data_IF_248880987407
#
_entry.id   IF_248880987407
#
_cell.length_a   1.000
_cell.length_b   1.000
_cell.length_c   1.000
_cell.angle_alpha   90.00
_cell.angle_beta   90.00
_cell.angle_gamma   90.00
#
_symmetry.space_group_name_H-M   'P 1'
#
loop_
_entity.id
_entity.type
_entity.pdbx_description
1 polymer ?
#
# COMPACT_ATOMS: atom_id res chain seq x y z
N UNK A 1 -30.68 -44.10 48.52
CA UNK A 1 -30.91 -44.17 47.40
C UNK A 1 -31.32 -42.47 47.11
N UNK A 2 -29.78 -41.97 46.53
CA UNK A 2 -29.86 -40.68 46.11
C UNK A 2 -30.01 -40.25 44.91
N UNK A 3 -30.51 -39.89 44.34
CA UNK A 3 -30.77 -39.60 42.57
C UNK A 3 -30.29 -38.35 42.29
N UNK A 4 -29.09 -38.12 42.06
CA UNK A 4 -28.77 -36.90 41.57
C UNK A 4 -29.69 -36.47 40.66
N UNK A 5 -30.31 -34.73 41.03
CA UNK A 5 -31.22 -34.72 39.24
C UNK A 5 -30.18 -33.95 38.77
N UNK A 6 -29.68 -34.00 37.66
CA UNK A 6 -28.80 -33.34 36.79
C UNK A 6 -29.97 -32.08 36.01
N UNK A 7 -29.89 -30.45 36.99
CA UNK A 7 -30.59 -29.12 36.53
C UNK A 7 -30.02 -29.25 34.84
N UNK A 8 -31.36 -29.74 34.13
CA UNK A 8 -31.08 -29.06 32.44
C UNK A 8 -31.47 -27.77 32.42
N UNK A 9 -29.93 -26.97 32.01
CA UNK A 9 -29.79 -25.71 31.98
C UNK A 9 -31.06 -25.30 30.63
N UNK A 10 -32.19 -24.53 31.21
CA UNK A 10 -32.96 -24.40 29.78
C UNK A 10 -32.11 -23.33 28.97
N UNK A 11 -32.02 -23.95 27.36
CA UNK A 11 -31.86 -23.08 26.57
C UNK A 11 -32.50 -21.86 26.11
N UNK A 12 -31.91 -20.90 26.19
CA UNK A 12 -33.02 -19.64 25.70
C UNK A 12 -34.22 -19.70 24.55
N UNK A 13 -35.63 -19.43 24.80
CA UNK A 13 -35.95 -19.37 23.81
C UNK A 13 -35.48 -18.47 22.59
N UNK A 14 -35.87 -18.61 20.96
CA UNK A 14 -35.51 -18.49 19.81
C UNK A 14 -36.09 -17.00 19.69
N UNK A 15 -35.33 -16.21 19.60
CA UNK A 15 -35.30 -14.99 19.04
C UNK A 15 -36.45 -14.84 18.45
N UNK A 16 -37.04 -13.86 17.90
CA UNK A 16 -38.45 -14.29 16.70
C UNK A 16 -37.19 -12.86 15.99
N UNK A 17 -36.60 -13.54 14.64
CA UNK A 17 -36.42 -13.36 13.65
C UNK A 17 -36.71 -12.10 12.73
N UNK A 18 -36.78 -11.30 12.52
CA UNK A 18 -37.50 -10.43 11.60
C UNK A 18 -37.04 -10.84 9.85
N UNK A 19 -38.08 -10.72 9.28
CA UNK A 19 -38.06 -10.89 7.79
C UNK A 19 -36.83 -10.29 7.07
N UNK A 20 -36.59 -9.10 7.08
CA UNK A 20 -35.39 -8.93 7.00
C UNK A 20 -33.96 -9.59 6.83
N UNK A 21 -33.60 -9.58 8.55
CA UNK A 21 -33.10 -10.78 9.48
C UNK A 21 -32.55 -11.92 8.67
N UNK A 22 -33.89 -12.68 8.25
CA UNK A 22 -33.99 -14.31 7.69
C UNK A 22 -33.59 -14.02 6.40
N UNK A 23 -34.30 -12.97 5.45
CA UNK A 23 -33.20 -12.73 4.37
C UNK A 23 -31.83 -12.65 3.88
N UNK A 24 -31.63 -11.91 4.74
CA UNK A 24 -30.20 -11.81 5.05
C UNK A 24 -28.91 -12.93 5.30
N UNK A 25 -29.74 -13.52 6.48
CA UNK A 25 -29.14 -15.20 6.39
C UNK A 25 -29.23 -16.18 5.44
N UNK A 26 -30.71 -16.14 5.06
CA UNK A 26 -30.43 -17.01 3.29
C UNK A 26 -29.91 -16.84 2.53
N UNK A 27 -29.86 -15.47 2.09
CA UNK A 27 -28.46 -15.08 1.29
C UNK A 27 -26.66 -15.54 1.61
N UNK A 28 -26.72 -15.36 2.61
CA UNK A 28 -24.97 -15.22 3.18
C UNK A 28 -24.85 -16.75 2.93
N UNK A 29 -26.40 -17.77 3.61
CA UNK A 29 -25.91 -19.22 3.05
C UNK A 29 -25.54 -19.45 1.59
N UNK A 30 -26.71 -18.98 0.69
CA UNK A 30 -26.39 -19.37 -0.20
C UNK A 30 -25.67 -18.52 -1.39
N UNK A 31 -24.94 -17.38 -0.83
CA UNK A 31 -23.34 -17.34 -1.65
C UNK A 31 -22.49 -17.96 -1.35
N UNK A 32 -22.62 -18.54 0.55
CA UNK A 32 -21.25 -19.30 0.39
C UNK A 32 -21.54 -20.74 -0.16
N UNK A 33 -22.85 -21.32 -0.38
CA UNK A 33 -22.97 -23.07 -0.78
C UNK A 33 -22.69 -22.35 -2.73
N UNK A 34 -23.39 -21.57 -3.29
CA UNK A 34 -23.03 -21.07 -4.85
C UNK A 34 -21.68 -21.32 -4.92
N UNK A 35 -21.00 -20.24 -4.18
CA UNK A 35 -19.43 -19.96 -4.35
C UNK A 35 -18.43 -21.69 -4.39
N UNK A 36 -19.16 -22.61 -3.29
CA UNK A 36 -18.81 -23.80 -3.37
C UNK A 36 -18.59 -24.58 -4.36
N UNK A 37 -20.07 -24.73 -4.88
CA UNK A 37 -20.18 -25.69 -5.72
C UNK A 37 -19.69 -25.24 -7.16
N UNK A 38 -19.76 -23.48 -7.45
CA UNK A 38 -19.06 -23.06 -8.80
C UNK A 38 -17.03 -23.57 -9.31
N UNK A 39 -17.02 -23.44 -7.66
CA UNK A 39 -15.38 -23.66 -8.05
C UNK A 39 -15.82 -25.55 -8.02
N UNK A 40 -16.01 -26.23 -7.48
CA UNK A 40 -16.03 -27.55 -7.70
C UNK A 40 -16.27 -28.07 -9.39
N UNK A 41 -17.53 -27.56 -9.63
CA UNK A 41 -18.28 -27.65 -10.86
C UNK A 41 -17.16 -27.15 -12.13
N UNK A 42 -16.20 -26.16 -11.59
CA UNK A 42 -15.07 -25.93 -12.50
C UNK A 42 -14.09 -25.30 -11.76
N UNK A 43 -13.42 -26.92 -11.60
CA UNK A 43 -12.29 -26.89 -10.78
C UNK A 43 -11.10 -26.40 -12.05
N UNK A 44 -10.08 -25.76 -10.80
CA UNK A 44 -8.82 -24.75 -11.66
C UNK A 44 -7.76 -25.81 -12.57
N UNK A 45 -7.57 -25.38 -13.73
CA UNK A 45 -6.16 -26.26 -14.23
C UNK A 45 -5.05 -25.69 -13.97
N UNK A 46 -4.11 -26.81 -13.29
CA UNK A 46 -3.03 -26.86 -12.62
C UNK A 46 -2.26 -26.55 -13.54
N UNK A 47 -2.47 -26.87 -14.45
CA UNK A 47 -1.29 -26.53 -15.46
C UNK A 47 -1.03 -24.77 -15.97
N UNK A 48 -2.58 -24.64 -16.36
CA UNK A 48 -2.56 -23.12 -16.32
C UNK A 48 -2.39 -22.19 -15.31
N UNK A 49 -2.60 -22.29 -14.25
CA UNK A 49 -1.82 -21.81 -13.25
C UNK A 49 -0.51 -21.67 -12.62
N UNK A 50 0.70 -22.63 -12.94
CA UNK A 50 1.91 -22.56 -13.24
C UNK A 50 2.54 -22.02 -14.70
N UNK A 51 1.77 -22.30 -15.44
CA UNK A 51 2.40 -21.33 -16.84
C UNK A 51 1.97 -20.09 -16.74
N UNK A 52 0.95 -19.38 -15.89
CA UNK A 52 0.39 -18.12 -16.19
C UNK A 52 1.05 -17.67 -14.76
N UNK A 53 1.66 -18.26 -13.77
CA UNK A 53 2.35 -17.90 -12.65
C UNK A 53 3.85 -17.49 -13.09
N UNK A 54 4.51 -18.24 -13.79
CA UNK A 54 5.83 -18.31 -15.06
C UNK A 54 5.86 -16.90 -15.74
N UNK A 55 4.72 -16.73 -16.33
CA UNK A 55 4.56 -15.68 -17.66
C UNK A 55 4.35 -14.77 -16.27
N UNK A 56 3.44 -14.49 -15.45
CA UNK A 56 3.52 -13.37 -14.91
C UNK A 56 4.62 -13.00 -14.00
N UNK A 57 5.32 -13.83 -13.62
CA UNK A 57 6.31 -13.46 -12.44
C UNK A 57 7.84 -13.33 -13.45
N UNK A 58 7.49 -13.25 -14.72
CA UNK A 58 8.51 -12.94 -15.68
C UNK A 58 8.29 -11.64 -16.17
N UNK A 59 7.46 -11.06 -16.08
CA UNK A 59 7.11 -9.43 -16.25
C UNK A 59 7.41 -8.69 -15.27
N UNK A 60 8.53 -7.51 -15.71
CA UNK A 60 9.48 -6.72 -14.47
C UNK A 60 8.72 -5.97 -14.33
N UNK A 61 6.94 -5.55 -14.42
CA UNK A 61 6.37 -4.57 -13.80
C UNK A 61 6.11 -5.18 -12.27
N UNK A 62 6.00 -6.62 -12.32
CA UNK A 62 5.42 -7.57 -11.55
C UNK A 62 6.48 -7.59 -10.61
N UNK A 63 7.51 -8.45 -11.09
CA UNK A 63 9.15 -8.48 -10.39
C UNK A 63 9.59 -7.44 -9.86
N UNK A 64 9.59 -6.30 -10.00
CA UNK A 64 10.03 -5.21 -9.63
C UNK A 64 9.43 -5.01 -8.06
N UNK A 65 7.80 -5.12 -7.78
CA UNK A 65 6.91 -4.83 -6.79
C UNK A 65 6.72 -6.24 -5.81
N UNK A 66 7.58 -7.31 -5.85
CA UNK A 66 7.26 -8.65 -5.75
C UNK A 66 7.73 -8.81 -4.32
N UNK A 67 8.59 -8.17 -3.95
CA UNK A 67 9.48 -8.58 -2.86
C UNK A 67 8.71 -6.82 -1.82
N UNK A 68 8.94 -7.10 -0.64
CA UNK A 68 9.50 -6.33 0.49
C UNK A 68 10.37 -6.06 1.49
N UNK A 69 10.97 -4.74 1.33
CA UNK A 69 12.45 -5.02 2.53
C UNK A 69 11.97 -4.05 3.67
N UNK A 70 12.08 -4.56 5.19
CA UNK A 70 11.96 -3.99 5.75
C UNK A 70 12.75 -3.68 7.33
N UNK A 71 13.79 -2.96 7.20
CA UNK A 71 14.83 -2.68 8.63
C UNK A 71 14.41 -3.47 9.74
N UNK A 72 15.18 -4.80 10.38
CA UNK A 72 15.30 -5.30 11.40
C UNK A 72 14.00 -6.29 11.33
N UNK A 73 13.03 -6.07 10.20
CA UNK A 73 12.09 -7.17 10.14
C UNK A 73 12.28 -8.18 9.02
N UNK A 74 13.06 -7.98 8.59
CA UNK A 74 13.60 -8.83 7.44
C UNK A 74 12.47 -8.56 5.79
N UNK A 75 12.67 -9.58 4.65
CA UNK A 75 12.92 -9.54 3.22
C UNK A 75 11.18 -10.48 3.09
N UNK A 76 10.62 -10.53 2.01
CA UNK A 76 9.46 -11.47 1.84
C UNK A 76 8.72 -11.36 0.36
N UNK A 77 7.42 -11.92 0.41
CA UNK A 77 6.71 -11.65 -0.63
C UNK A 77 6.10 -10.56 -0.48
N UNK A 78 5.82 -9.64 -1.30
CA UNK A 78 5.19 -8.77 -1.14
C UNK A 78 3.24 -8.97 -1.09
N UNK A 79 2.80 -8.25 -0.95
CA UNK A 79 1.04 -8.45 -1.04
C UNK A 79 0.57 -8.11 -2.37
N UNK A 80 1.56 -7.33 -3.27
CA UNK A 80 1.51 -7.20 -4.86
C UNK A 80 1.66 -8.92 -5.37
N UNK A 81 2.61 -9.78 -5.34
CA UNK A 81 2.92 -10.85 -5.65
C UNK A 81 1.95 -11.64 -4.78
N UNK A 82 1.30 -11.58 -3.49
CA UNK A 82 0.33 -12.52 -3.14
C UNK A 82 -1.64 -12.35 -3.52
N UNK A 83 -1.42 -11.27 -4.03
CA UNK A 83 -2.40 -11.34 -4.32
C UNK A 83 -2.61 -11.36 -6.14
N UNK A 84 -1.00 -11.18 -6.82
CA UNK A 84 -1.58 -11.62 -8.25
C UNK A 84 -1.28 -13.14 -7.93
N UNK A 85 -0.90 -14.21 -7.65
CA UNK A 85 -0.81 -15.27 -6.79
C UNK A 85 -2.08 -16.02 -7.05
N UNK A 86 -3.13 -15.34 -5.91
CA UNK A 86 -4.32 -15.82 -6.17
C UNK A 86 -5.05 -15.69 -6.78
N UNK A 87 -4.97 -14.49 -7.70
CA UNK A 87 -5.89 -14.16 -9.04
C UNK A 87 -5.19 -15.68 -9.74
N UNK A 88 -4.23 -15.77 -9.88
CA UNK A 88 -3.93 -17.11 -11.05
C UNK A 88 -3.88 -18.28 -10.41
N UNK A 89 -4.34 -18.57 -9.14
CA UNK A 89 -4.57 -19.56 -8.65
C UNK A 89 -6.01 -20.11 -8.50
N UNK A 90 -6.70 -19.08 -8.86
CA UNK A 90 -8.76 -19.08 -8.73
C UNK A 90 -9.00 -19.71 -8.03
N UNK A 91 -10.44 -19.51 -8.37
CA UNK A 91 -11.01 -19.98 -7.11
C UNK A 91 -10.96 -19.92 -5.72
N UNK A 92 -10.18 -18.41 -5.12
CA UNK A 92 -9.98 -18.24 -3.83
C UNK A 92 -10.19 -16.97 -3.95
N UNK A 93 -11.23 -16.95 -2.50
CA UNK A 93 -11.66 -15.75 -1.93
C UNK A 93 -10.80 -14.80 -0.73
N UNK A 94 -10.64 -13.92 -0.78
CA UNK A 94 -9.81 -13.07 -0.16
C UNK A 94 -10.39 -11.75 0.43
N UNK A 95 -9.88 -11.24 1.48
CA UNK A 95 -10.32 -9.94 1.64
C UNK A 95 -9.65 -9.85 3.40
N UNK A 96 -10.37 -7.79 4.20
CA UNK A 96 -10.18 -7.75 4.62
C UNK A 96 -11.14 -7.02 5.46
N UNK A 97 -11.92 -7.12 6.30
CA UNK A 97 -12.76 -6.67 6.69
C UNK A 97 -12.72 -5.83 8.49
N UNK A 98 -12.75 -4.32 8.24
CA UNK A 98 -12.92 -3.88 9.98
C UNK A 98 -14.53 -4.19 10.03
N UNK A 99 -14.37 -5.03 10.93
CA UNK A 99 -15.47 -5.40 12.32
C UNK A 99 -15.76 -4.65 13.21
N UNK A 100 -15.12 -3.68 13.72
CA UNK A 100 -15.43 -2.60 14.91
C UNK A 100 -14.54 -1.66 14.35
N UNK A 101 -15.05 -0.42 14.75
CA UNK A 101 -13.73 0.24 15.06
C UNK A 101 -14.36 1.10 15.97
N UNK A 102 -13.53 1.75 17.38
CA UNK A 102 -13.83 2.15 18.67
C UNK A 102 -12.65 3.47 18.71
N UNK A 103 -13.37 4.62 18.23
CA UNK A 103 -12.50 5.85 18.27
C UNK A 103 -12.26 6.36 19.63
N UNK A 104 -12.83 6.16 20.49
CA UNK A 104 -13.27 6.64 21.77
C UNK A 104 -11.66 5.81 22.63
N UNK A 105 -11.97 4.40 22.58
CA UNK A 105 -10.75 3.78 22.55
C UNK A 105 -9.30 3.77 21.39
N UNK A 106 -9.76 3.99 20.72
CA UNK A 106 -8.32 4.09 19.93
C UNK A 106 -8.25 3.12 19.29
N UNK A 107 -9.07 1.94 18.57
CA UNK A 107 -8.31 0.75 18.24
C UNK A 107 -9.67 0.40 17.23
N UNK A 108 -9.01 -0.57 16.01
CA UNK A 108 -10.23 -1.27 15.48
C UNK A 108 -9.89 -2.70 15.59
N UNK A 109 -11.06 -3.49 15.30
CA UNK A 109 -11.08 -4.59 14.96
C UNK A 109 -10.69 -5.09 13.97
N UNK A 110 -9.78 -5.78 13.12
CA UNK A 110 -9.50 -6.56 11.77
C UNK A 110 -9.49 -7.79 11.50
N UNK A 111 -10.06 -8.13 10.07
CA UNK A 111 -10.22 -9.85 10.08
C UNK A 111 -9.74 -9.38 8.98
N UNK A 112 -8.48 -10.27 8.77
CA UNK A 112 -8.16 -11.00 7.19
C UNK A 112 -8.63 -12.24 7.08
N UNK A 113 -9.13 -12.60 5.87
CA UNK A 113 -9.19 -14.21 5.46
C UNK A 113 -8.67 -14.59 4.02
N UNK A 114 -8.24 -15.71 3.40
CA UNK A 114 -8.24 -16.10 2.28
C UNK A 114 -9.20 -17.56 2.42
N UNK A 115 -9.71 -18.33 1.43
CA UNK A 115 -10.32 -19.36 1.23
C UNK A 115 -10.31 -19.91 -0.43
N UNK A 116 -9.43 -20.79 -0.20
CA UNK A 116 -9.88 -21.71 -1.33
C UNK A 116 -10.74 -22.32 -1.72
N UNK A 117 -12.06 -22.40 -2.48
CA UNK A 117 -13.50 -22.49 -2.53
C UNK A 117 -13.26 -23.85 -3.02
N UNK A 118 -12.23 -24.52 -3.86
CA UNK A 118 -12.13 -25.50 -4.11
C UNK A 118 -11.59 -26.77 -3.49
N UNK A 119 -10.90 -26.50 -3.00
CA UNK A 119 -9.92 -27.64 -1.57
C UNK A 119 -10.59 -27.07 -0.26
N UNK A 120 -11.36 -26.39 -0.19
CA UNK A 120 -12.08 -26.04 1.47
C UNK A 120 -11.07 -25.67 1.89
N UNK A 121 -9.84 -24.79 1.75
CA UNK A 121 -8.68 -24.61 2.97
C UNK A 121 -9.01 -23.37 3.21
N UNK A 122 -8.63 -23.16 4.40
CA UNK A 122 -9.04 -21.92 5.04
C UNK A 122 -7.87 -21.20 6.04
N UNK A 123 -7.39 -19.94 5.55
CA UNK A 123 -6.76 -18.99 6.90
C UNK A 123 -6.96 -17.89 6.68
N UNK A 124 -7.44 -17.47 8.14
CA UNK A 124 -8.17 -16.05 8.90
C UNK A 124 -7.36 -15.46 10.35
N UNK A 125 -7.32 -14.64 10.13
CA UNK A 125 -6.40 -13.88 11.11
C UNK A 125 -7.20 -12.33 11.61
N UNK A 126 -8.10 -12.58 13.17
CA UNK A 126 -8.82 -11.44 13.90
C UNK A 126 -8.01 -10.65 14.60
N UNK A 127 -7.53 -9.54 14.83
CA UNK A 127 -6.73 -8.97 15.74
C UNK A 127 -7.00 -7.63 15.73
N UNK A 128 -7.04 -6.98 16.84
CA UNK A 128 -6.84 -5.64 17.47
C UNK A 128 -5.92 -4.69 16.99
N UNK A 129 -6.33 -3.62 16.21
CA UNK A 129 -5.10 -2.46 16.12
C UNK A 129 -5.37 -1.17 16.61
N UNK A 130 -4.62 -0.72 17.08
CA UNK A 130 -4.39 0.41 17.88
C UNK A 130 -4.12 1.55 17.12
N UNK A 131 -4.95 2.78 16.95
CA UNK A 131 -4.86 3.63 16.63
C UNK A 131 -3.82 4.65 16.89
N UNK A 132 -2.11 4.43 16.65
CA UNK A 132 -1.40 4.37 16.75
C UNK A 132 0.35 4.11 16.11
N UNK A 133 1.30 4.71 16.09
CA UNK A 133 2.19 4.86 15.55
C UNK A 133 3.47 4.93 16.02
N UNK A 134 4.44 3.91 16.15
CA UNK A 134 5.73 4.55 16.65
C UNK A 134 6.85 5.54 15.85
N UNK A 135 7.35 6.45 16.79
CA UNK A 135 7.68 7.91 16.41
C UNK A 135 8.76 7.61 17.50
N UNK A 136 10.42 7.70 17.29
CA UNK A 136 11.57 7.82 18.09
C UNK A 136 11.36 6.89 19.14
N UNK A 137 10.65 5.63 19.12
CA UNK A 137 10.87 4.60 19.51
C UNK A 137 9.63 4.70 21.11
N UNK A 138 8.83 5.97 20.65
CA UNK A 138 7.74 6.17 21.51
C UNK A 138 6.53 5.79 20.53
N UNK A 139 5.54 5.14 21.16
CA UNK A 139 4.53 5.38 20.99
C UNK A 139 3.47 6.53 20.43
N UNK A 140 2.43 6.94 19.93
CA UNK A 140 2.04 8.19 19.14
C UNK A 140 0.75 7.94 18.81
N UNK A 141 -0.08 8.42 19.48
CA UNK A 141 -1.65 8.18 19.31
C UNK A 141 -1.60 9.24 17.45
N UNK A 142 -2.72 8.23 16.74
CA UNK A 142 -3.10 8.61 15.14
C UNK A 142 -5.21 9.32 15.87
N UNK A 143 -4.44 10.93 15.69
CA UNK A 143 -6.25 11.06 15.54
C UNK A 143 -6.85 12.00 14.65
N UNK A 144 -5.98 12.07 13.59
CA UNK A 144 -6.44 12.24 12.10
C UNK A 144 -7.58 10.96 11.31
N UNK A 145 -8.42 11.22 10.51
CA UNK A 145 -9.21 9.68 10.72
C UNK A 145 -8.50 9.18 9.05
N UNK A 146 -7.82 9.94 8.71
CA UNK A 146 -7.09 9.48 7.02
C UNK A 146 -5.63 8.93 7.70
N UNK A 147 -4.87 8.84 8.51
CA UNK A 147 -3.90 8.59 9.49
C UNK A 147 -4.41 7.45 9.90
N UNK A 148 -5.62 7.58 10.90
CA UNK A 148 -6.04 6.03 11.04
C UNK A 148 -6.40 4.82 10.24
N UNK A 149 -7.21 5.42 9.03
CA UNK A 149 -8.04 4.46 7.80
C UNK A 149 -6.54 3.87 7.24
N UNK A 150 -5.49 4.54 6.72
CA UNK A 150 -3.78 4.16 6.29
C UNK A 150 -3.28 3.32 7.00
N UNK A 151 -3.07 3.33 8.67
CA UNK A 151 -2.77 2.73 9.17
C UNK A 151 -3.60 1.29 9.45
N UNK A 152 -5.18 1.07 9.63
CA UNK A 152 -5.63 -0.37 9.17
C UNK A 152 -5.18 -1.04 8.27
N UNK A 153 -5.00 -0.09 7.16
CA UNK A 153 -5.33 -0.64 5.71
C UNK A 153 -4.23 -0.82 5.78
N UNK A 154 -2.52 -0.61 6.15
CA UNK A 154 -1.43 -1.05 6.10
C UNK A 154 -1.53 -2.40 6.88
N UNK A 155 -1.88 -2.51 7.71
CA UNK A 155 -1.65 -3.81 8.86
C UNK A 155 -2.56 -4.40 8.01
N UNK A 156 -3.69 -4.78 7.81
CA UNK A 156 -4.78 -5.46 6.72
C UNK A 156 -3.93 -6.51 5.51
N UNK A 157 -3.77 -5.09 4.64
CA UNK A 157 -2.46 -5.72 3.59
C UNK A 157 -2.04 -6.98 4.26
N UNK A 158 -1.08 -6.57 5.25
CA UNK A 158 0.02 -7.39 6.30
C UNK A 158 -0.42 -8.49 6.26
N UNK A 159 -1.18 -8.59 7.09
CA UNK A 159 -2.62 -10.07 6.91
C UNK A 159 -3.32 -10.44 6.58
N UNK A 160 -3.27 -10.00 5.46
CA UNK A 160 -4.21 -10.91 4.06
C UNK A 160 -2.97 -11.21 2.71
N UNK A 161 -2.19 -10.88 3.08
CA UNK A 161 -1.12 -11.45 2.48
C UNK A 161 -0.99 -12.70 3.11
N UNK A 162 -0.24 -12.57 4.76
CA UNK A 162 0.02 -13.99 4.74
C UNK A 162 -1.29 -14.89 5.12
N UNK A 163 -2.21 -14.52 5.12
CA UNK A 163 -3.45 -15.19 4.55
C UNK A 163 -3.47 -16.19 3.48
N UNK A 164 -3.45 -15.46 2.11
CA UNK A 164 -3.18 -15.76 1.47
C UNK A 164 -2.09 -16.81 0.98
N UNK A 165 -1.19 -15.94 1.02
CA UNK A 165 0.30 -17.52 0.76
C UNK A 165 0.19 -18.62 2.03
N UNK A 166 -0.95 -18.84 3.25
CA UNK A 166 -0.70 -19.75 3.98
C UNK A 166 -1.89 -20.69 3.48
N UNK A 167 -2.61 -20.28 2.57
CA UNK A 167 -3.60 -21.26 1.37
C UNK A 167 -3.32 -21.42 0.05
N UNK A 168 -2.02 -20.84 -0.32
CA UNK A 168 -1.26 -21.12 -1.67
C UNK A 168 -0.43 -22.72 -1.24
N UNK A 169 -0.39 -23.42 -2.10
CA UNK A 169 1.20 -24.58 -2.22
C UNK A 169 2.31 -23.55 -1.93
N UNK A 170 3.32 -24.26 -1.43
CA UNK A 170 4.32 -23.78 -0.82
C UNK A 170 5.40 -23.57 -2.13
N UNK A 171 5.64 -24.66 -2.58
CA UNK A 171 6.06 -25.13 -3.57
C UNK A 171 5.61 -23.64 -5.42
N UNK A 172 4.66 -23.33 -5.53
CA UNK A 172 3.92 -22.55 -6.04
C UNK A 172 4.59 -21.27 -5.77
N UNK A 173 4.72 -20.90 -4.58
CA UNK A 173 4.88 -19.30 -4.14
C UNK A 173 6.54 -19.70 -4.07
N UNK A 174 7.10 -20.62 -3.86
CA UNK A 174 8.60 -20.64 -4.21
C UNK A 174 9.11 -20.52 -5.50
N UNK A 175 8.16 -21.12 -6.27
CA UNK A 175 8.37 -20.73 -7.80
C UNK A 175 9.06 -19.29 -8.21
N UNK A 176 7.39 -18.75 -7.70
CA UNK A 176 7.19 -17.11 -7.82
C UNK A 176 8.04 -16.57 -7.93
N UNK A 177 8.32 -16.51 -6.36
CA UNK A 177 9.76 -15.86 -6.10
C UNK A 177 10.94 -16.11 -7.23
N UNK A 178 11.22 -17.09 -7.19
CA UNK A 178 12.77 -17.66 -8.15
C UNK A 178 12.68 -16.89 -8.63
N UNK A 179 11.54 -17.07 -9.93
CA UNK A 179 11.45 -16.01 -11.10
C UNK A 179 11.44 -14.79 -11.15
N UNK A 180 10.72 -14.10 -10.27
CA UNK A 180 10.48 -12.89 -10.09
C UNK A 180 12.11 -12.31 -9.41
N UNK A 181 12.83 -13.56 -8.97
CA UNK A 181 14.54 -12.95 -9.20
C UNK A 181 15.03 -12.92 -9.80
N UNK A 182 15.22 -14.28 -11.05
CA UNK A 182 15.41 -14.17 -11.57
C UNK A 182 15.09 -12.75 -13.05
N UNK A 183 13.81 -12.43 -12.82
CA UNK A 183 13.48 -11.51 -13.85
C UNK A 183 14.32 -10.46 -13.67
N UNK A 184 14.20 -9.80 -12.24
CA UNK A 184 14.56 -8.77 -11.51
C UNK A 184 16.67 -8.56 -11.78
N UNK A 185 16.99 -9.46 -11.99
CA UNK A 185 18.58 -10.05 -12.45
C UNK A 185 18.60 -9.81 -13.83
N UNK A 186 17.73 -10.20 -14.57
CA UNK A 186 18.28 -10.26 -16.06
C UNK A 186 17.83 -9.02 -16.38
N UNK A 187 17.10 -8.32 -15.71
CA UNK A 187 16.27 -6.81 -15.95
C UNK A 187 15.29 -6.68 -17.20
N UNK A 188 15.44 -5.76 -17.94
CA UNK A 188 14.64 -5.27 -19.18
C UNK A 188 16.44 -5.75 -20.57
N UNK A 189 17.21 -6.51 -20.16
CA UNK A 189 18.53 -6.92 -20.77
C UNK A 189 19.71 -5.76 -20.34
N UNK A 190 19.45 -4.52 -19.80
CA UNK A 190 20.76 -4.24 -18.91
C UNK A 190 21.02 -5.00 -17.85
N UNK A 191 22.66 -4.42 -17.93
CA UNK A 191 23.11 -4.60 -16.45
C UNK A 191 22.65 -3.95 -15.65
N UNK A 192 22.94 -4.99 -14.50
CA UNK A 192 22.60 -3.84 -12.97
C UNK A 192 23.26 -2.53 -13.03
N UNK A 193 24.64 -2.40 -13.24
CA UNK A 193 25.81 -1.32 -13.32
C UNK A 193 25.02 -0.09 -14.56
N UNK A 194 24.66 -0.61 -15.90
CA UNK A 194 23.67 0.42 -16.77
C UNK A 194 22.65 0.73 -16.18
N UNK A 195 21.63 -0.12 -15.33
CA UNK A 195 20.42 0.76 -14.94
C UNK A 195 20.50 1.27 -13.33
N UNK A 196 21.87 1.12 -12.57
CA UNK A 196 21.95 1.83 -11.06
C UNK A 196 22.58 3.46 -12.22
N UNK A 197 23.24 3.12 -13.25
CA UNK A 197 24.00 4.81 -13.66
C UNK A 197 22.88 5.26 -14.43
N UNK A 198 21.53 5.08 -15.11
CA UNK A 198 20.18 5.73 -15.49
C UNK A 198 19.52 5.98 -14.42
N UNK A 199 19.50 5.43 -13.23
CA UNK A 199 18.86 6.33 -11.92
C UNK A 199 19.38 6.89 -11.77
N UNK A 200 20.91 7.12 -11.61
CA UNK A 200 21.71 8.35 -10.93
C UNK A 200 21.83 9.48 -11.49
N UNK A 201 21.73 9.08 -12.95
CA UNK A 201 21.24 10.40 -14.31
C UNK A 201 20.11 10.54 -14.14
N UNK A 202 19.05 10.17 -14.07
CA UNK A 202 17.83 10.13 -13.95
C UNK A 202 17.28 11.60 -12.24
N UNK A 203 17.98 11.05 -11.38
CA UNK A 203 17.57 12.25 -10.59
C UNK A 203 18.94 12.82 -10.46
N UNK A 204 19.68 12.78 -11.04
CA UNK A 204 20.30 14.39 -11.11
C UNK A 204 19.51 15.63 -11.91
N UNK A 205 19.11 14.72 -13.09
CA UNK A 205 18.04 15.55 -13.65
C UNK A 205 16.84 16.44 -13.23
N UNK A 206 16.87 16.12 -12.07
CA UNK A 206 15.71 16.27 -10.41
C UNK A 206 16.42 17.27 -9.47
N UNK A 207 17.80 17.39 -9.89
CA UNK A 207 18.38 17.75 -8.19
C UNK A 207 18.94 16.86 -7.19
N UNK A 208 18.62 15.92 -7.65
CA UNK A 208 19.14 15.22 -6.39
C UNK A 208 20.32 14.20 -6.24
N UNK A 209 21.47 14.41 -5.55
CA UNK A 209 22.62 13.92 -5.46
C UNK A 209 22.87 12.50 -4.95
N UNK A 210 23.61 11.78 -5.51
CA UNK A 210 24.20 10.18 -5.11
C UNK A 210 24.03 10.27 -3.50
N UNK A 211 24.77 11.24 -2.98
CA UNK A 211 24.71 11.20 -1.40
C UNK A 211 23.44 10.94 -1.00
N UNK A 212 22.30 11.84 -1.11
CA UNK A 212 20.86 12.02 -1.11
C UNK A 212 19.95 10.38 -1.34
N UNK A 213 20.65 10.09 -2.39
CA UNK A 213 19.73 8.79 -2.41
C UNK A 213 20.72 7.66 -1.58
N UNK A 214 21.89 7.72 -1.44
CA UNK A 214 22.37 6.63 -0.48
C UNK A 214 22.07 6.92 0.76
N UNK A 215 21.40 8.07 1.23
CA UNK A 215 20.85 8.16 2.96
C UNK A 215 19.66 8.00 2.78
N UNK A 216 18.88 7.92 1.50
CA UNK A 216 17.52 7.54 0.93
C UNK A 216 17.98 5.96 1.48
N UNK A 217 18.27 5.02 0.96
CA UNK A 217 18.79 3.77 0.60
C UNK A 217 19.38 2.95 2.14
N UNK A 218 20.38 4.03 2.88
CA UNK A 218 20.73 3.65 3.96
C UNK A 218 22.09 2.68 3.56
N UNK A 219 22.85 2.83 1.86
CA UNK A 219 23.70 1.93 1.10
C UNK A 219 24.32 2.58 0.21
N UNK A 220 25.45 2.36 -0.06
CA UNK A 220 26.66 2.53 -0.93
C UNK A 220 25.86 2.11 -1.97
N UNK A 221 26.29 3.27 -2.87
CA UNK A 221 26.20 2.98 -4.75
C UNK A 221 26.74 1.77 -5.00
N UNK A 222 27.49 1.53 -4.57
CA UNK A 222 28.04 -0.28 -4.74
C UNK A 222 27.94 -1.38 -4.06
N UNK A 223 26.43 -1.04 -2.98
CA UNK A 223 25.89 -1.89 -2.68
C UNK A 223 24.39 -1.81 -2.99
N UNK A 224 24.06 -1.36 -3.76
CA UNK A 224 22.65 -1.68 -4.74
C UNK A 224 22.46 -2.82 -5.33
N UNK A 225 21.50 -3.12 -5.19
CA UNK A 225 20.25 -4.47 -5.67
C UNK A 225 19.66 -3.78 -6.85
N UNK A 226 19.44 -5.08 -7.43
CA UNK A 226 18.22 -4.64 -8.80
C UNK A 226 16.78 -4.23 -7.87
N UNK A 227 16.75 -4.66 -6.45
CA UNK A 227 15.32 -4.01 -5.91
C UNK A 227 15.54 -2.89 -5.61
N UNK A 228 16.71 -2.36 -5.06
CA UNK A 228 17.07 -0.75 -4.93
C UNK A 228 16.50 0.40 -6.23
N UNK A 229 16.76 -0.24 -7.32
CA UNK A 229 16.85 0.26 -8.35
C UNK A 229 15.10 0.17 -8.83
N UNK A 230 14.72 -0.95 -8.56
CA UNK A 230 13.36 -0.73 -8.93
C UNK A 230 12.88 -0.01 -8.14
N UNK A 231 12.68 0.31 -6.32
CA UNK A 231 12.12 0.84 -5.69
C UNK A 231 12.89 2.61 -5.87
N UNK A 232 14.12 2.65 -6.68
CA UNK A 232 14.35 4.35 -7.18
C UNK A 232 12.96 4.51 -8.11
N UNK A 233 12.78 3.42 -9.24
CA UNK A 233 11.97 4.10 -10.14
C UNK A 233 10.80 4.56 -9.92
N UNK A 234 9.75 3.77 -8.82
CA UNK A 234 8.61 3.99 -8.18
C UNK A 234 8.74 5.74 -8.01
N UNK A 235 9.99 5.94 -6.91
CA UNK A 235 10.14 7.14 -6.63
C UNK A 235 9.95 8.19 -7.33
N UNK A 236 10.98 8.08 -8.41
CA UNK A 236 11.03 9.16 -9.96
C UNK A 236 9.83 9.03 -10.24
N UNK A 237 9.13 7.89 -10.58
CA UNK A 237 7.85 8.32 -10.88
C UNK A 237 6.23 9.12 -10.73
N UNK A 238 7.12 8.44 -9.47
CA UNK A 238 6.25 9.34 -8.02
C UNK A 238 6.55 11.25 -8.24
N UNK A 239 7.29 11.29 -7.88
CA UNK A 239 8.21 12.65 -8.27
C UNK A 239 7.39 12.90 -10.20
N UNK A 240 7.46 12.44 -10.56
CA UNK A 240 7.78 13.12 -12.03
C UNK A 240 5.87 13.12 -12.24
N UNK A 241 4.77 12.04 -11.44
CA UNK A 241 3.59 12.68 -11.64
C UNK A 241 2.84 13.75 -10.54
N UNK A 242 3.87 14.43 -10.03
CA UNK A 242 3.56 15.40 -8.89
C UNK A 242 2.46 15.08 -7.45
N UNK A 243 2.81 13.22 -7.38
CA UNK A 243 2.46 12.36 -6.69
C UNK A 243 2.57 12.73 -5.14
N UNK A 244 4.40 13.15 -5.40
CA UNK A 244 5.56 13.00 -3.95
C UNK A 244 6.27 14.14 -4.11
N UNK A 245 6.83 14.82 -2.91
CA UNK A 245 7.67 16.01 -3.20
C UNK A 245 9.18 15.50 -3.14
N UNK A 246 10.08 16.27 -3.88
CA UNK A 246 11.61 15.52 -3.52
C UNK A 246 11.58 15.50 -2.30
N UNK A 247 12.06 16.67 -1.63
CA UNK A 247 12.07 17.16 -0.12
C UNK A 247 11.55 15.98 0.91
N UNK A 248 10.41 15.34 0.35
CA UNK A 248 9.85 14.36 0.82
C UNK A 248 10.25 13.10 1.26
N UNK A 249 10.62 13.03 -0.16
CA UNK A 249 11.63 11.16 -0.68
C UNK A 249 13.01 11.85 -0.32
N UNK A 250 13.63 12.78 -0.57
CA UNK A 250 14.97 13.23 -0.04
C UNK A 250 15.29 14.09 0.70
N UNK A 251 14.72 13.76 2.11
CA UNK A 251 15.27 15.48 2.68
C UNK A 251 17.01 15.67 3.37
N UNK A 252 16.86 16.99 3.01
CA UNK A 252 17.80 17.80 2.98
C UNK A 252 18.70 17.64 4.36
N UNK A 253 20.17 17.33 4.53
CA UNK A 253 20.85 17.47 5.37
C UNK A 253 20.29 17.56 6.56
N UNK A 254 20.03 17.47 7.43
CA UNK A 254 20.12 18.29 9.10
C UNK A 254 21.38 18.87 9.19
N UNK A 255 21.37 20.04 8.78
CA UNK A 255 22.78 21.10 9.26
C UNK A 255 22.80 21.20 10.77
N UNK A 256 23.59 20.44 11.35
CA UNK A 256 24.27 20.56 12.36
C UNK A 256 24.45 22.17 13.33
N UNK A 257 23.83 22.17 14.44
CA UNK A 257 24.32 23.60 14.80
C UNK A 257 25.58 24.22 14.79
N UNK A 258 26.45 23.31 14.79
CA UNK A 258 27.93 23.64 14.36
C UNK A 258 28.56 24.59 13.22
N UNK A 259 27.93 24.34 12.70
CA UNK A 259 28.05 25.17 11.07
C UNK A 259 27.64 26.96 10.91
N UNK A 260 26.70 27.51 11.43
CA UNK A 260 26.62 28.76 11.96
C UNK A 260 27.61 29.46 12.67
N UNK A 261 28.62 29.45 11.53
CA UNK A 261 29.61 30.94 11.83
C UNK A 261 28.97 31.94 12.36
N UNK A 262 29.12 32.71 13.28
CA UNK A 262 28.60 34.08 13.71
C UNK A 262 29.54 35.26 12.79
N UNK A 263 29.12 35.54 11.18
CA UNK A 263 29.96 36.44 11.33
C UNK A 263 30.27 37.08 9.26
N UNK A 264 29.08 36.55 8.92
CA UNK A 264 28.83 36.95 7.68
C UNK A 264 27.86 38.11 7.55
N UNK A 265 28.57 39.65 7.00
CA UNK A 265 28.03 41.06 6.70
C UNK A 265 28.08 40.66 5.22
N UNK A 266 26.96 40.68 4.53
CA UNK A 266 27.04 40.65 3.08
C UNK A 266 27.86 41.87 2.61
N UNK A 267 28.92 42.02 1.69
CA UNK A 267 29.44 42.91 1.04
C UNK A 267 28.90 43.22 0.19
N UNK A 268 28.15 44.92 0.50
CA UNK A 268 27.06 45.54 -0.12
C UNK A 268 27.25 45.58 -2.09
N UNK A 269 28.83 45.45 -2.14
CA UNK A 269 29.18 45.35 -3.81
C UNK A 269 28.97 44.08 -4.59
N UNK A 270 28.67 42.79 -3.88
CA UNK A 270 28.48 41.49 -4.34
C UNK A 270 26.50 41.66 -4.98
N UNK A 271 25.73 42.09 -4.68
CA UNK A 271 24.72 42.90 -5.17
C UNK A 271 24.52 43.53 -6.65
N UNK A 272 25.57 44.45 -6.56
CA UNK A 272 25.66 45.44 -7.88
C UNK A 272 26.21 44.29 -8.79
N UNK A 273 26.32 43.48 -8.61
CA UNK A 273 27.21 42.41 -9.97
C UNK A 273 25.91 41.36 -10.20
N UNK A 274 24.96 41.15 -9.69
CA UNK A 274 24.14 39.75 -9.67
C UNK A 274 23.08 40.79 -11.21
N UNK A 275 22.71 42.29 -10.66
CA UNK A 275 21.96 42.49 -12.07
C UNK A 275 22.08 42.99 -13.07
N UNK A 276 23.36 42.02 -13.79
CA UNK A 276 24.23 42.46 -14.70
C UNK A 276 23.59 41.34 -16.18
N UNK A 277 22.90 39.58 -15.87
CA UNK A 277 22.41 39.40 -16.51
C UNK A 277 21.23 39.66 -17.43
N UNK A 278 20.87 39.65 -18.96
CA UNK A 278 19.62 40.12 -19.70
C UNK A 278 19.01 38.80 -19.30
N UNK A 279 18.18 39.15 -18.98
CA UNK A 279 16.78 38.07 -19.05
C UNK A 279 15.83 37.96 -17.73
N UNK A 280 16.00 38.58 -16.66
CA UNK A 280 14.73 38.71 -15.98
C UNK A 280 14.17 39.55 -15.03
N UNK A 281 13.11 39.68 -15.12
CA UNK A 281 12.21 40.83 -14.81
C UNK A 281 12.13 41.00 -13.39
N UNK A 282 12.02 41.82 -12.39
CA UNK A 282 11.70 42.04 -11.31
C UNK A 282 10.61 41.85 -10.06
N UNK A 283 10.91 40.81 -9.92
CA UNK A 283 9.11 40.19 -9.20
C UNK A 283 8.97 41.31 -8.02
N UNK A 284 9.37 42.40 -8.26
CA UNK A 284 8.70 43.50 -7.46
C UNK A 284 7.64 44.30 -8.06
N UNK A 285 7.38 44.23 -8.97
CA UNK A 285 6.12 44.77 -10.12
C UNK A 285 4.92 44.00 -10.10
N UNK A 286 4.89 42.60 -9.54
CA UNK A 286 4.04 42.13 -9.81
C UNK A 286 2.56 42.31 -8.82
N UNK A 287 1.61 43.25 -9.17
CA UNK A 287 0.57 44.13 -8.51
C UNK A 287 -0.14 42.62 -8.47
N UNK A 288 -0.96 42.18 -7.86
CA UNK A 288 -1.57 40.76 -8.40
C UNK A 288 -2.85 41.84 -7.56
N UNK A 289 -3.97 41.87 -8.99
CA UNK A 289 -5.20 42.02 -8.86
C UNK A 289 -5.99 41.35 -7.65
N UNK A 290 -6.13 42.23 -6.53
CA UNK A 290 -7.37 41.82 -6.23
C UNK A 290 -8.65 41.80 -7.02
N UNK A 291 -9.08 40.57 -7.62
CA UNK A 291 -10.52 40.56 -8.08
C UNK A 291 -11.48 40.85 -7.41
N UNK A 292 -12.03 42.03 -6.77
CA UNK A 292 -13.51 42.03 -6.08
C UNK A 292 -14.55 41.91 -6.88
N UNK A 293 -14.90 40.35 -6.94
CA UNK A 293 -16.58 40.68 -7.65
C UNK A 293 -17.49 38.78 -7.17
N UNK A 294 -17.85 39.50 -5.90
CA UNK A 294 -18.77 38.66 -5.31
C UNK A 294 -19.85 38.30 -6.30
N UNK A 295 -19.94 37.28 -7.10
CA UNK A 295 -21.04 36.83 -7.45
C UNK A 295 -21.40 35.66 -6.95
N UNK A 296 -22.53 35.27 -6.58
CA UNK A 296 -23.02 34.08 -5.72
C UNK A 296 -22.96 33.01 -6.72
N UNK A 297 -22.89 31.92 -5.65
CA UNK A 297 -22.88 30.18 -6.86
C UNK A 297 -24.69 30.09 -7.52
N UNK A 298 -24.39 29.42 -8.61
CA UNK A 298 -25.34 28.86 -9.10
C UNK A 298 -26.17 28.19 -8.50
N UNK A 299 -27.72 28.42 -8.34
CA UNK A 299 -28.77 27.53 -7.73
C UNK A 299 -28.81 26.41 -8.52
N UNK A 300 -28.77 25.21 -7.25
CA UNK A 300 -29.38 23.88 -7.84
C UNK A 300 -30.42 23.65 -8.95
N UNK A 301 -29.77 23.21 -10.34
CA UNK A 301 -30.48 22.58 -11.03
C UNK A 301 -31.98 21.31 -10.54
N UNK A 302 -32.94 21.62 -11.36
CA UNK A 302 -34.35 21.03 -10.65
C UNK A 302 -34.09 19.42 -11.32
N UNK A 303 -34.17 19.12 -10.33
CA UNK A 303 -34.32 16.93 -10.71
C UNK A 303 -35.57 17.02 -11.58
N UNK A 304 -35.84 16.73 -12.65
CA UNK A 304 -36.97 16.38 -13.38
C UNK A 304 -37.68 14.82 -12.45
N UNK A 305 -39.13 14.86 -11.77
CA UNK A 305 -40.12 14.43 -11.93
C UNK A 305 -40.10 13.26 -12.76
N UNK A 306 -40.68 12.38 -13.19
CA UNK A 306 -40.52 11.18 -14.12
C UNK A 306 -41.44 10.36 -13.05
N UNK A 307 -42.92 10.49 -13.36
CA UNK A 307 -43.98 9.46 -13.18
C UNK A 307 -44.89 9.70 -13.84
N UNK A 308 -45.36 8.82 -14.80
CA UNK A 308 -46.19 8.28 -15.48
C UNK A 308 -45.79 7.52 -17.08
N UNK A 309 -45.54 5.82 -16.98
CA UNK A 309 -45.78 5.32 -17.93
C UNK A 309 -45.52 3.95 -17.62
#
# INVERSE_FOLDING_TARGET
MTQDTVERVAMPAPVPVTQTTAVERARAVAEVAAAVQVAQQNPRDMNRAWADMQAACGRLGLAERAFYSVKNRGTGPSVHLARELARIWGNLDYGVHELHRDDERGMSEIRAYAWDQQTNVRSSRTFQVPHQRMANGKRKPLTDLQDVYLNNQNIGARAVRETILATLPADFVEEAKARCRETIERGDGKPLIERVADMVAAFAGLGVTVPAIERRLERKRGQWTAADVAELRVVFGSIKRQEARIDEEFPPEPVAPAEITPGYKPDPQAAEKATAFPGFVDASTLVVPVDQDDEPWPDTAPIPNGDDQ
#
